data_IF_290844146663
#
_entry.id   IF_290844146663
#
_cell.length_a   1.000
_cell.length_b   1.000
_cell.length_c   1.000
_cell.angle_alpha   90.00
_cell.angle_beta   90.00
_cell.angle_gamma   90.00
#
_symmetry.space_group_name_H-M   'P 1'
#
loop_
_entity.id
_entity.type
_entity.pdbx_description
1 polymer ?
#
# COMPACT_ATOMS: atom_id res chain seq x y z
N UNK A 1 -11.06 -36.92 19.97
CA UNK A 1 -11.27 -35.63 20.75
C UNK A 1 -11.70 -34.30 19.13
N UNK A 2 -13.53 -34.13 20.10
CA UNK A 2 -13.85 -33.56 19.25
C UNK A 2 -13.20 -31.79 18.77
N UNK A 3 -12.73 -31.65 17.50
CA UNK A 3 -12.64 -29.68 17.75
C UNK A 3 -14.26 -29.31 18.24
N UNK A 4 -14.51 -27.76 19.15
CA UNK A 4 -15.45 -27.46 19.43
C UNK A 4 -15.89 -26.85 18.45
N UNK A 5 -17.29 -26.29 18.64
CA UNK A 5 -17.80 -25.76 17.28
C UNK A 5 -17.54 -24.56 17.10
N UNK A 6 -17.08 -24.43 15.47
CA UNK A 6 -16.73 -23.04 15.04
C UNK A 6 -18.47 -21.83 16.02
N UNK A 7 -17.60 -21.32 17.20
CA UNK A 7 -18.19 -20.18 17.65
C UNK A 7 -18.27 -18.74 16.76
N UNK A 8 -19.55 -18.52 16.19
CA UNK A 8 -20.28 -17.68 15.24
C UNK A 8 -19.55 -16.37 15.45
N UNK A 9 -18.87 -15.73 14.76
CA UNK A 9 -17.50 -14.93 14.21
C UNK A 9 -19.06 -14.05 14.53
N UNK A 10 -19.77 -13.20 15.19
CA UNK A 10 -20.47 -11.87 14.63
C UNK A 10 -19.40 -10.99 13.90
N UNK A 11 -19.23 -10.98 12.60
CA UNK A 11 -18.81 -10.05 11.42
C UNK A 11 -19.46 -8.68 12.11
N UNK A 12 -18.39 -7.57 12.22
CA UNK A 12 -19.29 -6.25 12.29
C UNK A 12 -19.51 -5.92 11.27
N UNK A 13 -20.30 -4.96 10.90
CA UNK A 13 -21.43 -3.82 10.02
C UNK A 13 -20.50 -3.90 8.84
N UNK A 14 -19.24 -4.08 8.24
CA UNK A 14 -18.54 -3.51 7.16
C UNK A 14 -17.38 -4.51 6.92
N UNK A 15 -16.71 -4.07 5.75
CA UNK A 15 -15.31 -5.54 5.47
C UNK A 15 -14.65 -4.59 5.68
N UNK A 16 -12.82 -5.23 5.87
CA UNK A 16 -11.55 -4.90 5.89
C UNK A 16 -11.28 -5.05 4.42
N UNK A 17 -10.13 -3.89 3.99
CA UNK A 17 -9.52 -4.58 2.89
C UNK A 17 -7.60 -4.93 2.84
N UNK A 18 -7.51 -5.75 2.21
CA UNK A 18 -6.08 -5.91 1.88
C UNK A 18 -5.49 -5.52 0.31
N UNK A 19 -4.97 -4.38 0.76
CA UNK A 19 -4.22 -4.35 -0.96
C UNK A 19 -3.14 -4.21 -1.03
N UNK A 20 -2.28 -4.68 -1.88
CA UNK A 20 -1.09 -4.53 -2.02
C UNK A 20 -0.49 -3.57 -3.66
N UNK A 21 0.26 -2.81 -3.84
CA UNK A 21 0.51 -2.19 -4.86
C UNK A 21 -0.49 -1.36 -5.46
N UNK A 22 -0.68 -1.25 -6.63
CA UNK A 22 -1.80 -0.83 -7.16
C UNK A 22 -3.10 -1.27 -6.60
N UNK A 23 -3.71 -2.29 -5.97
CA UNK A 23 -4.48 -3.36 -5.04
C UNK A 23 -4.83 -2.04 -3.67
N UNK A 24 -3.37 -1.78 -2.93
CA UNK A 24 -3.43 -0.83 -1.95
C UNK A 24 -3.52 0.55 -2.57
N UNK A 25 -3.70 1.06 -3.55
CA UNK A 25 -4.34 2.27 -3.85
C UNK A 25 -5.92 2.53 -3.83
N UNK A 26 -5.48 0.92 -5.05
CA UNK A 26 -7.45 0.82 -5.22
C UNK A 26 -8.33 1.16 -3.64
N UNK A 27 -7.46 0.20 -2.80
CA UNK A 27 -7.88 0.02 -1.42
C UNK A 27 -8.65 1.47 -0.72
N UNK A 28 -6.94 2.67 -0.84
CA UNK A 28 -7.25 3.46 -0.26
C UNK A 28 -8.39 4.50 -0.33
N UNK A 29 -8.74 4.07 -1.99
CA UNK A 29 -9.85 4.76 -3.18
C UNK A 29 -11.07 4.26 -2.61
N UNK A 30 -11.46 2.89 -1.71
CA UNK A 30 -12.47 2.80 -1.90
C UNK A 30 -12.90 3.05 -0.11
N UNK A 31 -11.41 3.63 0.37
CA UNK A 31 -11.95 3.69 1.75
C UNK A 31 -12.60 5.33 2.03
N UNK A 32 -11.96 5.95 0.96
CA UNK A 32 -12.36 7.46 0.92
C UNK A 32 -13.56 7.61 0.23
N UNK A 33 -14.38 6.70 -0.34
CA UNK A 33 -15.47 6.70 -1.31
C UNK A 33 -16.88 6.10 -1.27
N UNK A 34 -16.53 4.48 -0.63
CA UNK A 34 -17.19 3.43 0.01
C UNK A 34 -18.03 3.80 1.22
N UNK A 35 -18.76 3.60 1.47
CA UNK A 35 -19.42 3.41 3.02
C UNK A 35 -19.22 1.90 3.51
N UNK A 36 -19.03 1.53 4.46
CA UNK A 36 -19.09 -0.16 5.30
C UNK A 36 -17.45 -0.74 4.98
N UNK A 37 -16.74 0.42 4.85
CA UNK A 37 -15.05 0.28 4.86
C UNK A 37 -14.36 0.27 6.27
N UNK A 38 -14.33 -0.51 7.24
CA UNK A 38 -13.74 -0.01 8.74
C UNK A 38 -12.69 -0.69 8.64
N UNK A 39 -11.59 -1.42 7.54
CA UNK A 39 -10.26 -1.40 8.21
C UNK A 39 -9.33 -1.30 6.79
N UNK A 40 -8.29 -0.47 6.17
CA UNK A 40 -7.54 -1.08 5.38
C UNK A 40 -5.81 -1.32 5.66
N UNK A 41 -5.54 -1.68 4.96
CA UNK A 41 -4.10 -2.52 5.33
C UNK A 41 -3.43 -1.94 3.68
N UNK A 42 -2.80 -1.93 3.01
CA UNK A 42 -1.98 -1.32 2.50
C UNK A 42 -0.38 -1.55 2.38
N UNK A 43 0.19 -2.44 1.30
CA UNK A 43 1.16 -2.98 1.16
C UNK A 43 1.83 -2.49 -0.07
N UNK A 44 3.01 -1.19 0.33
CA UNK A 44 3.48 -0.88 -0.60
C UNK A 44 3.00 0.08 -1.61
N UNK A 45 1.18 0.30 -1.12
CA UNK A 45 0.25 0.92 -2.25
C UNK A 45 0.69 2.24 -2.37
N UNK A 46 0.71 3.11 -3.09
CA UNK A 46 0.57 4.38 -3.85
C UNK A 46 -0.74 5.19 -2.93
N UNK A 47 -0.34 6.48 -2.59
CA UNK A 47 -1.62 7.21 -2.49
C UNK A 47 -2.55 7.90 -2.86
N UNK A 48 -1.89 8.06 -4.59
CA UNK A 48 -2.19 9.15 -5.37
C UNK A 48 -2.88 7.96 -6.54
N UNK A 49 -3.35 8.67 -7.25
CA UNK A 49 -4.22 7.69 -8.68
C UNK A 49 -2.50 7.20 -9.57
N UNK A 50 -2.34 6.72 -9.65
CA UNK A 50 -1.16 6.18 -11.28
C UNK A 50 -1.67 5.52 -11.98
N UNK A 51 -1.23 5.26 -13.13
CA UNK A 51 -1.19 5.38 -14.64
C UNK A 51 -2.49 4.95 -15.02
N UNK A 52 -4.02 4.61 -14.54
CA UNK A 52 -5.50 4.42 -14.60
C UNK A 52 -5.93 5.70 -13.79
N UNK A 53 -6.94 6.50 -14.20
CA UNK A 53 -7.42 7.34 -13.73
C UNK A 53 -8.17 6.43 -12.40
N UNK A 54 -8.81 7.53 -11.53
CA UNK A 54 -9.75 6.78 -10.58
C UNK A 54 -10.97 7.25 -10.50
N UNK A 55 -12.21 6.48 -11.07
CA UNK A 55 -13.71 7.36 -11.54
C UNK A 55 -14.57 6.86 -9.93
N UNK A 56 -15.39 7.35 -9.42
CA UNK A 56 -16.53 7.01 -8.61
C UNK A 56 -17.35 8.06 -9.06
N UNK A 57 -18.82 7.68 -9.64
CA UNK A 57 -19.74 8.48 -9.95
C UNK A 57 -19.13 9.70 -10.90
N UNK A 58 -19.79 10.64 -10.86
CA UNK A 58 -18.84 12.23 -11.46
C UNK A 58 -17.64 12.67 -10.61
N UNK A 59 -17.26 11.81 -10.12
CA UNK A 59 -15.60 12.33 -9.70
C UNK A 59 -14.96 11.38 -10.16
N UNK A 60 -13.64 11.92 -10.20
CA UNK A 60 -12.49 11.39 -11.25
C UNK A 60 -10.88 12.19 -10.33
N UNK A 61 -10.19 11.05 -10.42
CA UNK A 61 -8.87 11.08 -9.72
C UNK A 61 -8.24 11.04 -10.99
N UNK A 62 -7.71 12.36 -11.37
CA UNK A 62 -6.72 12.09 -12.49
C UNK A 62 -4.94 11.68 -11.92
N UNK A 63 -4.21 10.84 -12.89
CA UNK A 63 -3.23 10.06 -12.62
C UNK A 63 -1.96 11.04 -12.35
N UNK A 64 -1.18 11.17 -11.72
CA UNK A 64 0.15 11.25 -11.43
C UNK A 64 0.93 11.26 -12.86
N UNK A 65 1.56 12.68 -13.30
CA UNK A 65 1.96 12.21 -14.79
C UNK A 65 3.37 11.27 -14.29
N UNK A 66 3.77 10.29 -15.76
CA UNK A 66 4.83 9.31 -15.26
C UNK A 66 5.85 10.12 -15.91
N UNK A 67 7.01 9.88 -15.85
CA UNK A 67 8.41 10.25 -16.94
C UNK A 67 9.48 9.11 -16.80
N UNK A 68 8.94 7.74 -17.87
CA UNK A 68 9.68 6.43 -18.45
C UNK A 68 10.98 6.92 -18.65
N UNK A 69 11.63 8.20 -19.19
CA UNK A 69 12.84 8.77 -19.05
C UNK A 69 13.75 9.10 -17.95
N UNK A 70 12.91 9.23 -16.67
CA UNK A 70 13.51 9.16 -15.03
C UNK A 70 14.30 7.94 -14.54
N UNK A 71 13.21 6.32 -15.33
CA UNK A 71 13.95 4.91 -14.78
C UNK A 71 15.57 5.21 -15.21
N UNK A 72 15.93 4.82 -14.02
CA UNK A 72 17.72 4.33 -13.70
C UNK A 72 17.57 3.19 -14.30
N UNK A 73 19.07 3.07 -15.45
CA UNK A 73 19.79 1.72 -15.35
C UNK A 73 20.69 1.69 -14.51
N UNK A 74 20.55 0.39 -14.10
CA UNK A 74 21.42 -0.66 -13.52
C UNK A 74 22.68 -0.71 -14.41
N UNK A 75 24.07 -1.18 -13.93
CA UNK A 75 24.91 -1.98 -14.72
C UNK A 75 24.48 -3.09 -15.74
N UNK A 76 23.53 -3.82 -15.33
CA UNK A 76 23.13 -4.85 -16.05
C UNK A 76 21.56 -4.73 -16.51
N UNK A 77 21.65 -3.30 -16.93
CA UNK A 77 20.22 -3.14 -17.82
C UNK A 77 18.59 -3.46 -17.22
N UNK A 78 18.95 -3.60 -16.01
CA UNK A 78 17.29 -3.46 -15.05
C UNK A 78 17.44 -2.05 -14.50
N UNK A 79 16.19 -1.89 -14.69
CA UNK A 79 15.84 -0.68 -14.51
C UNK A 79 15.03 0.15 -13.01
N UNK A 80 15.49 0.61 -12.68
CA UNK A 80 15.29 1.41 -11.04
C UNK A 80 13.66 2.76 -11.36
N UNK A 81 12.69 1.99 -11.50
CA UNK A 81 11.70 2.88 -11.58
C UNK A 81 10.94 3.66 -10.44
N UNK A 82 12.14 3.86 -9.50
CA UNK A 82 11.61 4.51 -8.35
C UNK A 82 10.99 6.36 -8.25
N UNK A 83 11.97 6.72 -9.15
CA UNK A 83 11.97 8.14 -9.82
C UNK A 83 11.03 8.42 -10.79
N UNK A 84 10.07 7.58 -11.34
CA UNK A 84 9.36 7.54 -13.10
C UNK A 84 7.97 8.55 -12.39
N UNK A 85 7.75 8.39 -11.35
CA UNK A 85 6.20 9.32 -10.98
C UNK A 85 6.51 10.71 -10.36
N UNK A 86 5.46 11.71 -10.69
CA UNK A 86 5.75 13.00 -9.90
C UNK A 86 5.58 12.82 -8.42
N UNK A 87 6.40 13.69 -7.97
CA UNK A 87 5.55 14.12 -6.28
C UNK A 87 4.12 14.12 -6.77
N UNK A 88 3.44 13.46 -5.80
CA UNK A 88 2.09 13.40 -5.25
C UNK A 88 1.57 14.83 -4.62
N UNK A 89 2.57 15.40 -3.48
CA UNK A 89 2.65 16.12 -2.51
C UNK A 89 3.11 17.54 -2.64
N UNK A 90 3.62 17.51 -4.10
CA UNK A 90 4.34 19.01 -5.06
C UNK A 90 3.90 19.20 -6.21
N UNK A 91 2.52 18.13 -6.57
CA UNK A 91 2.05 18.31 -7.75
C UNK A 91 0.95 19.49 -7.91
N UNK A 92 0.63 20.28 -8.53
CA UNK A 92 -0.41 21.22 -8.24
C UNK A 92 -1.71 21.10 -8.14
N UNK A 93 -2.43 21.54 -7.20
CA UNK A 93 -3.44 21.22 -6.10
C UNK A 93 -3.99 20.10 -5.64
N UNK A 94 -2.64 19.26 -5.33
CA UNK A 94 -2.83 17.36 -4.68
C UNK A 94 -3.73 16.72 -5.66
N UNK A 95 -3.91 17.45 -7.30
CA UNK A 95 -5.40 16.46 -7.81
C UNK A 95 -5.35 15.01 -7.76
N UNK A 96 -4.09 14.52 -7.87
CA UNK A 96 -4.26 12.93 -7.95
C UNK A 96 -3.87 12.07 -6.80
N UNK A 97 -4.24 13.52 -4.96
CA UNK A 97 -4.13 12.47 -3.71
C UNK A 97 -5.36 12.17 -3.77
N UNK A 98 -5.43 10.60 -2.74
CA UNK A 98 -6.78 10.05 -2.33
C UNK A 98 -6.76 10.99 -1.36
N UNK A 99 -8.09 11.36 -1.04
CA UNK A 99 -8.51 11.96 -0.11
C UNK A 99 -8.92 11.07 1.01
N UNK A 100 -8.12 10.99 1.88
CA UNK A 100 -7.72 9.61 2.71
C UNK A 100 -8.64 10.43 4.20
N UNK A 101 -8.46 11.72 4.12
CA UNK A 101 -9.30 12.75 5.16
C UNK A 101 -10.74 12.42 4.91
N UNK A 102 -11.31 12.12 4.21
CA UNK A 102 -12.93 11.82 4.15
C UNK A 102 -12.99 10.63 5.14
N UNK A 103 -12.17 9.42 4.95
CA UNK A 103 -12.60 8.07 4.97
C UNK A 103 -12.37 8.48 6.52
N UNK A 104 -13.24 7.18 7.04
CA UNK A 104 -13.38 6.93 8.33
C UNK A 104 -12.78 5.53 8.84
N UNK A 105 -12.35 4.81 7.72
CA UNK A 105 -11.42 3.39 7.75
C UNK A 105 -10.22 3.85 9.11
N UNK A 106 -9.82 2.28 9.40
CA UNK A 106 -8.48 2.60 10.38
C UNK A 106 -7.71 1.93 9.72
N UNK A 107 -6.43 2.70 9.51
CA UNK A 107 -5.51 2.28 8.04
C UNK A 107 -3.94 1.85 8.63
N UNK A 108 -3.44 0.90 8.22
CA UNK A 108 -2.34 0.42 8.10
C UNK A 108 -1.50 0.37 7.00
N UNK A 109 -0.19 1.01 6.83
CA UNK A 109 0.35 1.22 5.75
C UNK A 109 1.68 0.48 6.29
N UNK A 110 2.18 -0.88 5.18
CA UNK A 110 3.75 -1.48 5.48
C UNK A 110 4.26 -1.03 3.99
N UNK A 111 5.34 -0.49 4.66
CA UNK A 111 6.29 -0.44 3.65
C UNK A 111 7.15 -1.38 3.46
N UNK A 112 7.96 -1.46 2.14
CA UNK A 112 9.35 -1.73 2.31
C UNK A 112 10.11 0.00 2.08
N UNK A 113 11.79 -0.21 2.86
CA UNK A 113 12.16 1.02 2.58
C UNK A 113 13.34 0.54 1.44
N UNK A 114 13.40 -0.60 1.04
CA UNK A 114 14.17 -0.62 -0.23
C UNK A 114 13.00 -0.92 -1.34
N UNK A 115 11.53 -0.47 -1.42
CA UNK A 115 11.00 -0.93 -3.27
C UNK A 115 11.30 0.47 -3.85
N UNK A 116 11.95 -0.28 -4.95
CA UNK A 116 12.10 0.44 -6.23
C UNK A 116 11.46 0.87 -7.62
N UNK A 117 10.28 0.25 -6.61
CA UNK A 117 8.71 0.12 -8.27
C UNK A 117 7.81 1.97 -7.90
N UNK A 118 7.89 2.01 -6.07
CA UNK A 118 6.97 2.96 -5.69
C UNK A 118 7.70 3.75 -4.60
N UNK A 119 7.69 4.93 -4.50
CA UNK A 119 8.24 5.52 -3.14
C UNK A 119 7.38 5.23 -1.80
N UNK A 120 7.44 4.05 -1.57
CA UNK A 120 6.13 3.69 -0.54
C UNK A 120 6.19 3.97 0.93
N UNK A 121 7.98 4.34 1.43
CA UNK A 121 7.68 4.83 2.93
C UNK A 121 7.47 6.01 2.85
N UNK A 122 8.15 7.33 1.85
CA UNK A 122 7.44 8.00 1.91
C UNK A 122 6.80 8.93 1.36
N UNK A 123 5.39 8.27 0.72
CA UNK A 123 4.05 8.09 0.02
C UNK A 123 3.30 7.99 1.66
N UNK A 124 3.27 7.03 2.12
CA UNK A 124 3.11 6.71 3.85
C UNK A 124 2.94 7.50 4.50
N UNK A 125 4.79 7.90 4.90
CA UNK A 125 4.76 9.12 5.47
C UNK A 125 4.15 10.24 5.16
N UNK A 126 4.56 10.74 4.31
CA UNK A 126 3.34 12.89 3.82
C UNK A 126 2.19 12.14 3.86
N UNK A 127 1.41 11.29 3.26
CA UNK A 127 -0.12 10.94 4.03
C UNK A 127 -0.50 10.91 5.28
N UNK A 128 0.31 10.47 5.92
CA UNK A 128 -0.05 10.03 7.92
C UNK A 128 0.31 11.80 8.25
N UNK A 129 1.41 12.43 7.63
CA UNK A 129 1.56 13.77 8.22
C UNK A 129 0.47 14.76 7.86
N UNK A 130 -0.30 14.25 6.54
CA UNK A 130 -1.37 15.27 6.07
C UNK A 130 -2.26 14.87 7.15
N UNK A 131 -2.92 13.58 7.64
CA UNK A 131 -3.79 13.01 8.47
C UNK A 131 -3.68 13.52 9.58
N UNK A 132 -2.46 13.07 10.34
CA UNK A 132 -2.28 14.26 11.41
C UNK A 132 -2.74 15.79 11.59
N UNK A 133 -2.24 16.46 10.54
CA UNK A 133 -2.41 17.71 10.34
C UNK A 133 -3.60 18.21 10.47
N UNK A 134 -4.90 17.31 10.23
CA UNK A 134 -5.97 17.24 10.20
C UNK A 134 -6.98 16.33 11.19
N UNK A 135 -6.01 16.37 12.31
CA UNK A 135 -6.68 15.84 13.18
C UNK A 135 -6.88 14.37 13.42
N UNK A 136 -6.46 13.60 12.44
CA UNK A 136 -7.20 12.04 12.34
C UNK A 136 -5.83 11.47 13.07
N UNK A 137 -6.14 10.16 13.80
CA UNK A 137 -5.14 9.55 14.24
C UNK A 137 -5.36 8.28 14.21
N UNK A 138 -6.70 7.74 13.26
CA UNK A 138 -6.84 6.13 12.66
C UNK A 138 -5.84 5.68 11.53
N UNK A 139 -4.34 5.84 12.02
CA UNK A 139 -3.49 5.30 10.99
C UNK A 139 -2.39 4.65 12.06
N UNK A 140 -1.43 3.57 11.42
CA UNK A 140 -0.42 3.56 11.46
C UNK A 140 0.38 2.73 10.47
N UNK A 141 1.62 3.04 10.37
CA UNK A 141 3.25 2.45 9.80
C UNK A 141 3.74 1.96 10.50
N UNK A 142 4.29 0.50 9.47
CA UNK A 142 5.11 -0.18 9.79
C UNK A 142 6.19 -0.25 8.17
N UNK A 143 7.45 0.22 8.59
CA UNK A 143 8.55 0.54 7.85
C UNK A 143 9.49 -0.99 8.01
N UNK A 144 9.53 -1.74 6.80
CA UNK A 144 10.80 -2.58 6.81
C UNK A 144 11.74 -2.40 6.35
N UNK A 145 13.13 -2.17 7.08
CA UNK A 145 14.42 -2.06 6.21
C UNK A 145 14.74 -3.17 5.20
N UNK A 146 15.25 -3.26 4.28
CA UNK A 146 16.23 -4.25 3.31
C UNK A 146 14.57 -4.99 3.18
N UNK A 147 13.32 -4.24 2.45
CA UNK A 147 12.21 -4.87 1.91
C UNK A 147 11.74 -4.41 0.65
N UNK A 148 12.25 -5.00 -0.26
CA UNK A 148 11.38 -4.36 -1.36
C UNK A 148 9.59 -4.19 -1.75
N UNK A 149 9.60 -4.36 -2.94
CA UNK A 149 8.29 -3.86 -3.32
C UNK A 149 7.04 -5.05 -2.64
N UNK A 150 7.33 -6.41 -3.27
CA UNK A 150 6.90 -7.32 -3.28
C UNK A 150 6.75 -7.77 -1.81
N UNK A 151 5.75 -7.73 -0.69
CA UNK A 151 5.68 -8.27 0.82
C UNK A 151 4.52 -9.36 0.53
N UNK A 152 5.40 -10.42 0.25
CA UNK A 152 4.20 -11.66 0.25
C UNK A 152 3.77 -12.61 1.38
N UNK A 153 3.10 -13.51 1.16
CA UNK A 153 2.74 -14.41 2.87
C UNK A 153 4.13 -15.09 3.25
N UNK A 154 4.29 -15.31 4.66
CA UNK A 154 5.47 -15.35 5.13
C UNK A 154 5.84 -17.02 4.37
N UNK A 155 7.43 -16.54 4.33
CA UNK A 155 8.02 -18.14 3.51
C UNK A 155 7.76 -18.12 1.72
N UNK A 156 7.06 -17.28 1.43
CA UNK A 156 7.72 -16.95 0.05
C UNK A 156 8.74 -16.14 -0.43
N UNK A 157 9.32 -16.79 -1.50
CA UNK A 157 10.83 -16.86 -1.98
C UNK A 157 11.06 -15.19 -2.40
N UNK A 158 12.25 -14.67 -2.22
CA UNK A 158 13.06 -13.15 -2.69
C UNK A 158 12.40 -12.89 -4.12
N UNK A 159 12.15 -12.07 -4.67
CA UNK A 159 12.11 -11.40 -6.14
C UNK A 159 12.60 -10.27 -6.42
N UNK A 160 14.01 -10.17 -5.71
CA UNK A 160 14.67 -8.78 -5.79
C UNK A 160 14.76 -8.04 -7.24
N UNK A 161 14.64 -8.91 -8.20
CA UNK A 161 14.48 -8.42 -9.60
C UNK A 161 12.95 -9.45 -10.27
N UNK A 162 12.04 -8.34 -11.11
CA UNK A 162 10.88 -8.86 -11.76
C UNK A 162 10.67 -8.13 -12.79
N UNK A 163 9.55 -8.84 -13.55
CA UNK A 163 8.71 -7.75 -14.44
C UNK A 163 8.05 -6.32 -13.76
N UNK A 164 8.15 -5.23 -14.40
CA UNK A 164 7.49 -3.74 -13.71
C UNK A 164 5.95 -4.35 -14.27
N UNK A 165 4.93 -4.13 -13.13
CA UNK A 165 3.40 -4.44 -13.39
C UNK A 165 2.90 -3.27 -14.34
N UNK A 166 3.36 -2.37 -14.93
CA UNK A 166 3.19 -1.52 -15.56
C UNK A 166 3.38 -1.72 -16.97
N UNK A 167 5.05 -1.56 -17.02
CA UNK A 167 5.95 -1.79 -18.50
C UNK A 167 6.13 -2.93 -18.91
N UNK A 168 6.22 -4.37 -18.19
CA UNK A 168 6.30 -5.19 -18.54
C UNK A 168 7.66 -5.41 -18.66
N UNK A 169 8.73 -4.53 -18.26
CA UNK A 169 10.35 -3.99 -18.59
C UNK A 169 10.64 -5.08 -17.07
N UNK A 170 12.26 -5.51 -16.91
CA UNK A 170 12.80 -6.06 -16.09
C UNK A 170 13.20 -4.55 -15.25
N UNK A 171 12.54 -4.93 -13.62
CA UNK A 171 13.07 -3.81 -13.03
C UNK A 171 13.14 -4.73 -11.50
N UNK A 172 14.43 -3.59 -10.96
CA UNK A 172 14.27 -3.79 -9.63
C UNK A 172 13.21 -4.02 -8.82
N UNK A 173 12.53 -4.69 -7.66
CA UNK A 173 11.81 -4.18 -7.18
C UNK A 173 12.24 -4.55 -5.43
N UNK A 174 13.55 -4.66 -5.25
CA UNK A 174 14.31 -4.60 -3.98
C UNK A 174 14.22 -5.66 -3.29
N UNK A 175 14.81 -5.45 -2.04
CA UNK A 175 14.81 -6.14 -1.01
C UNK A 175 16.03 -7.58 -0.87
N UNK A 176 16.35 -7.57 0.45
CA UNK A 176 17.57 -8.54 0.87
C UNK A 176 17.08 -9.43 1.77
N UNK A 177 17.50 -11.24 1.59
CA UNK A 177 16.88 -11.89 1.75
C UNK A 177 16.29 -12.35 3.21
N UNK A 178 17.02 -12.19 3.91
CA UNK A 178 16.82 -12.15 5.68
C UNK A 178 16.49 -11.29 6.24
N UNK A 179 16.35 -9.68 5.70
CA UNK A 179 15.47 -8.81 5.85
C UNK A 179 14.04 -9.23 5.69
N UNK A 180 13.78 -9.13 4.39
CA UNK A 180 12.73 -9.88 3.86
C UNK A 180 12.14 -10.61 4.24
N UNK A 181 12.62 -11.56 4.63
CA UNK A 181 11.92 -12.63 5.19
C UNK A 181 11.24 -12.72 6.64
N UNK A 182 12.13 -11.73 7.49
CA UNK A 182 11.65 -11.27 8.71
C UNK A 182 10.50 -10.59 8.59
N UNK A 183 10.60 -9.37 7.98
CA UNK A 183 9.18 -8.86 7.38
C UNK A 183 8.64 -9.08 6.96
N UNK A 184 8.46 -10.34 6.03
CA UNK A 184 7.02 -11.24 5.84
C UNK A 184 6.29 -11.85 7.10
N UNK A 185 7.13 -12.05 7.83
CA UNK A 185 6.41 -12.92 9.42
C UNK A 185 5.58 -12.17 10.23
N UNK A 186 6.80 -10.94 10.20
CA UNK A 186 6.08 -9.50 11.59
C UNK A 186 4.69 -9.43 10.50
N UNK A 187 5.25 -8.88 9.21
CA UNK A 187 4.14 -8.08 8.76
C UNK A 187 3.00 -8.70 8.73
N UNK A 188 2.53 -10.15 7.98
CA UNK A 188 1.96 -10.80 7.99
C UNK A 188 0.98 -11.42 9.99
N UNK A 189 1.56 -11.04 10.66
CA UNK A 189 0.65 -11.51 12.60
C UNK A 189 0.56 -9.86 12.50
N UNK A 190 1.20 -8.63 11.92
CA UNK A 190 0.20 -7.17 12.29
C UNK A 190 -1.02 -7.27 11.31
N UNK A 191 -1.30 -7.81 9.91
CA UNK A 191 -2.28 -7.90 9.70
C UNK A 191 -3.41 -8.35 10.07
N UNK A 192 -3.15 -9.70 10.41
CA UNK A 192 -3.98 -10.36 11.69
C UNK A 192 -4.61 -10.09 12.51
N UNK A 193 -3.51 -9.42 13.18
CA UNK A 193 -3.77 -8.56 14.26
C UNK A 193 -5.18 -7.37 14.37
N UNK A 194 -4.55 -6.91 13.54
CA UNK A 194 -5.23 -5.69 12.73
C UNK A 194 -6.93 -5.61 12.58
N UNK A 195 -6.73 -6.79 11.79
CA UNK A 195 -7.82 -7.39 11.25
C UNK A 195 -8.52 -7.84 12.57
N UNK A 196 -8.59 -8.50 13.29
CA UNK A 196 -9.00 -9.12 14.52
C UNK A 196 -9.45 -7.96 15.09
N UNK A 197 -8.77 -6.93 15.36
CA UNK A 197 -9.11 -5.70 15.79
C UNK A 197 -10.09 -4.68 15.79
N UNK A 198 -10.10 -4.80 14.56
CA UNK A 198 -11.35 -3.67 13.83
C UNK A 198 -12.80 -4.29 12.73
N UNK A 199 -12.45 -5.61 12.65
CA UNK A 199 -13.77 -6.59 12.24
C UNK A 199 -14.15 -7.42 13.19
N UNK A 200 -13.85 -7.61 14.03
CA UNK A 200 -14.38 -8.64 14.82
C UNK A 200 -14.76 -8.04 15.95
N UNK A 201 -16.46 -8.08 16.22
CA UNK A 201 -17.50 -7.50 17.32
C UNK A 201 -17.22 -8.15 18.30
N UNK A 202 -16.55 -7.41 19.54
CA UNK A 202 -16.65 -8.51 20.85
C UNK A 202 -17.37 -8.26 21.63
#
# INVERSE_FOLDING_TARGET
FLQPPITKLFHGPGVGLLGFSKGGEVSLAMAAFLKNIMAVVSLNGPVAATCIPLCYKDKTIPTLTLYVHKAKATNSKILDYSDVLDDPFQAPGNQSLIPLEKAEAQFLFIVGQDDRVVKSEYYATEVCKLLQAQGKENFQILSYPGTGHCIDPPFFPLYPIGSHPVFHKRAVLGGELRAYSKAQVHAWSQIQAFFKKYLIVK
#
